data_IF_281665144104
#
_entry.id   IF_281665144104
#
_cell.length_a   1.000
_cell.length_b   1.000
_cell.length_c   1.000
_cell.angle_alpha   90.00
_cell.angle_beta   90.00
_cell.angle_gamma   90.00
#
_symmetry.space_group_name_H-M   'P 1'
#
loop_
_entity.id
_entity.type
_entity.pdbx_description
1 polymer ?
#
# COMPACT_ATOMS: atom_id res chain seq x y z
N UNK A 1 -11.73 -48.37 24.60
CA UNK A 1 -11.27 -47.57 25.02
C UNK A 1 -9.69 -46.78 25.31
N UNK A 2 -9.26 -46.38 24.06
CA UNK A 2 -9.17 -45.30 23.80
C UNK A 2 -7.99 -44.18 24.47
N UNK A 3 -7.06 -44.15 23.60
CA UNK A 3 -5.99 -43.13 23.45
C UNK A 3 -5.37 -43.44 22.33
N UNK A 4 -5.65 -42.91 21.14
CA UNK A 4 -5.35 -41.40 20.52
C UNK A 4 -4.04 -41.24 20.69
N UNK A 5 -3.71 -40.96 18.82
CA UNK A 5 -2.35 -40.59 18.54
C UNK A 5 -1.63 -39.57 18.71
N UNK A 6 -0.71 -39.11 19.24
CA UNK A 6 0.07 -37.41 18.99
C UNK A 6 1.06 -37.99 17.76
N UNK A 7 1.16 -37.17 16.77
CA UNK A 7 2.02 -36.86 15.68
C UNK A 7 3.29 -36.43 15.89
N UNK A 8 4.17 -36.89 15.60
CA UNK A 8 5.20 -36.31 15.15
C UNK A 8 5.66 -34.32 15.29
N UNK A 9 6.73 -34.39 15.75
CA UNK A 9 7.60 -33.25 15.37
C UNK A 9 9.27 -33.31 15.72
N UNK A 10 9.62 -34.30 14.98
CA UNK A 10 11.36 -33.83 15.26
C UNK A 10 12.01 -32.84 14.21
N UNK A 11 12.72 -32.33 14.88
CA UNK A 11 13.63 -31.09 14.24
C UNK A 11 14.23 -31.75 13.06
N UNK A 12 14.13 -30.63 12.11
CA UNK A 12 14.96 -30.53 10.91
C UNK A 12 16.69 -30.46 10.25
N UNK A 13 17.26 -30.66 11.47
CA UNK A 13 18.45 -30.51 11.35
C UNK A 13 19.47 -32.05 11.91
N UNK A 14 20.44 -31.81 11.47
CA UNK A 14 21.02 -33.34 12.37
C UNK A 14 21.91 -32.58 13.38
N UNK A 15 21.98 -33.23 14.26
CA UNK A 15 22.77 -32.82 15.45
C UNK A 15 24.44 -32.97 15.01
N UNK A 16 25.27 -32.29 14.86
CA UNK A 16 26.54 -32.35 14.72
C UNK A 16 26.91 -32.69 15.82
N UNK A 17 27.75 -34.03 16.57
CA UNK A 17 27.95 -33.96 18.01
C UNK A 17 29.21 -33.04 18.45
N UNK A 18 29.57 -32.90 19.35
CA UNK A 18 30.55 -31.83 19.57
C UNK A 18 31.98 -33.29 19.99
N UNK A 19 32.90 -33.15 19.26
CA UNK A 19 34.32 -33.63 19.52
C UNK A 19 35.58 -32.52 19.55
N UNK A 20 35.99 -32.56 20.44
CA UNK A 20 37.45 -31.99 21.09
C UNK A 20 39.06 -32.41 19.57
N UNK A 21 39.32 -31.53 20.21
CA UNK A 21 40.64 -30.82 19.27
C UNK A 21 41.35 -30.04 19.37
N UNK A 22 42.04 -28.98 20.09
CA UNK A 22 42.83 -28.66 20.35
C UNK A 22 44.05 -29.23 19.64
N UNK A 23 45.03 -28.23 18.88
CA UNK A 23 46.38 -28.95 18.53
C UNK A 23 46.53 -29.32 16.66
N UNK A 24 45.77 -28.27 16.20
CA UNK A 24 46.97 -28.06 14.81
C UNK A 24 47.19 -26.24 14.27
N UNK A 25 47.89 -25.75 15.62
CA UNK A 25 48.61 -24.41 14.66
C UNK A 25 49.97 -25.07 13.92
N UNK A 26 49.52 -24.81 12.39
CA UNK A 26 50.27 -24.73 11.67
C UNK A 26 50.09 -25.41 10.45
N UNK A 27 48.72 -24.33 9.95
CA UNK A 27 49.01 -24.18 8.14
C UNK A 27 48.78 -22.75 8.15
N UNK A 28 50.08 -22.51 8.02
CA UNK A 28 50.54 -21.82 6.76
C UNK A 28 50.30 -21.72 5.54
N UNK A 29 49.00 -21.07 5.25
CA UNK A 29 48.36 -20.90 4.25
C UNK A 29 48.92 -19.74 3.38
N UNK A 30 50.23 -19.76 2.90
CA UNK A 30 50.74 -18.79 1.92
C UNK A 30 49.71 -18.24 1.17
N UNK A 31 49.06 -17.03 1.76
CA UNK A 31 48.10 -16.63 1.04
C UNK A 31 48.46 -15.37 -0.45
N UNK A 32 49.02 -16.42 -1.60
CA UNK A 32 49.27 -16.21 -2.61
C UNK A 32 48.79 -14.56 -3.03
N UNK A 33 50.07 -13.85 -3.50
CA UNK A 33 49.81 -12.06 -4.17
C UNK A 33 48.29 -12.31 -5.39
N UNK A 34 48.19 -13.31 -5.54
CA UNK A 34 47.06 -13.44 -6.33
C UNK A 34 45.48 -13.48 -6.10
N UNK A 35 45.30 -13.71 -4.73
CA UNK A 35 43.88 -13.76 -3.95
C UNK A 35 43.36 -12.33 -3.61
N UNK A 36 44.74 -11.63 -3.67
CA UNK A 36 44.17 -10.03 -4.30
C UNK A 36 43.63 -9.44 -5.15
N UNK A 37 44.44 -9.64 -6.48
CA UNK A 37 44.04 -9.36 -7.63
C UNK A 37 42.96 -9.76 -8.06
N UNK A 38 42.36 -10.87 -7.88
CA UNK A 38 41.13 -11.40 -8.54
C UNK A 38 39.78 -10.52 -7.19
N UNK A 39 39.70 -10.69 -5.44
CA UNK A 39 39.45 -9.80 -5.16
C UNK A 39 38.90 -8.11 -5.74
N UNK A 40 39.80 -7.31 -6.10
CA UNK A 40 40.14 -5.63 -6.26
C UNK A 40 39.38 -5.97 -7.63
N UNK A 41 39.58 -6.69 -8.63
CA UNK A 41 38.53 -7.22 -9.83
C UNK A 41 37.52 -6.99 -9.70
N UNK A 42 36.94 -7.91 -8.76
CA UNK A 42 35.16 -8.06 -8.85
C UNK A 42 35.37 -7.43 -7.46
N UNK A 43 35.72 -5.91 -6.79
CA UNK A 43 35.19 -5.17 -6.13
C UNK A 43 35.02 -3.98 -7.19
N UNK A 44 36.07 -3.85 -8.25
CA UNK A 44 35.56 -2.57 -9.51
C UNK A 44 34.64 -3.51 -10.15
N UNK A 45 34.65 -4.45 -10.85
CA UNK A 45 33.65 -4.92 -11.30
C UNK A 45 31.63 -4.50 -11.10
N UNK A 46 31.83 -5.00 -9.51
CA UNK A 46 30.15 -4.77 -8.97
C UNK A 46 30.31 -3.09 -8.60
N UNK A 47 31.34 -2.16 -7.98
CA UNK A 47 31.45 -0.88 -8.07
C UNK A 47 30.80 0.00 -9.12
N UNK A 48 31.53 -0.36 -10.71
CA UNK A 48 31.00 -0.19 -11.49
C UNK A 48 29.92 -0.51 -11.83
N UNK A 49 29.58 -1.47 -11.79
CA UNK A 49 27.74 -1.94 -11.94
C UNK A 49 26.68 -1.19 -11.13
N UNK A 50 27.13 -1.09 -9.90
CA UNK A 50 26.37 -0.09 -8.75
C UNK A 50 26.46 1.22 -9.43
N UNK A 51 27.70 2.19 -9.83
CA UNK A 51 27.64 3.13 -10.31
C UNK A 51 26.78 3.59 -11.58
N UNK A 52 27.14 2.84 -12.55
CA UNK A 52 26.20 2.51 -13.41
C UNK A 52 24.51 3.16 -13.10
N UNK A 53 23.96 1.69 -12.64
CA UNK A 53 23.09 1.78 -12.35
C UNK A 53 22.47 2.93 -11.29
N UNK A 54 22.77 3.39 -10.35
CA UNK A 54 22.95 4.98 -9.48
C UNK A 54 22.61 5.61 -10.62
N UNK A 55 23.45 5.79 -11.45
CA UNK A 55 23.79 7.17 -12.45
C UNK A 55 21.99 6.60 -13.56
N UNK A 56 21.85 6.15 -13.97
CA UNK A 56 21.01 5.66 -14.71
C UNK A 56 19.72 5.22 -14.30
N UNK A 57 19.46 5.02 -12.72
CA UNK A 57 18.05 5.74 -12.24
C UNK A 57 17.93 7.05 -11.73
N UNK A 58 19.01 7.61 -11.56
CA UNK A 58 18.96 9.40 -11.60
C UNK A 58 18.88 9.81 -12.49
N UNK A 59 19.10 9.55 -13.53
CA UNK A 59 18.49 10.20 -15.03
C UNK A 59 17.17 10.22 -15.33
N UNK A 60 16.56 8.47 -15.36
CA UNK A 60 15.39 8.47 -15.19
C UNK A 60 14.56 9.04 -14.48
N UNK A 61 14.78 9.23 -12.81
CA UNK A 61 14.12 9.81 -11.81
C UNK A 61 14.17 11.82 -12.55
N UNK A 62 15.29 12.28 -12.89
CA UNK A 62 15.53 13.67 -13.17
C UNK A 62 14.62 13.78 -14.37
N UNK A 63 14.65 12.91 -15.23
CA UNK A 63 13.71 12.84 -16.72
C UNK A 63 12.27 12.69 -15.98
N UNK A 64 11.55 11.50 -15.66
CA UNK A 64 10.61 11.81 -15.19
C UNK A 64 10.09 13.44 -13.96
N UNK A 65 10.79 13.34 -13.42
CA UNK A 65 10.57 14.69 -12.42
C UNK A 65 10.42 15.85 -13.27
N UNK A 66 11.24 16.17 -14.50
CA UNK A 66 11.24 17.31 -15.28
C UNK A 66 9.76 16.88 -16.05
N UNK A 67 9.81 15.88 -17.06
CA UNK A 67 8.93 15.51 -18.04
C UNK A 67 7.39 16.19 -17.09
N UNK A 68 7.15 15.25 -15.62
CA UNK A 68 5.98 15.63 -14.64
C UNK A 68 6.04 17.12 -15.00
N UNK A 69 6.96 17.59 -14.23
CA UNK A 69 6.73 19.02 -13.90
C UNK A 69 6.14 19.53 -15.02
N UNK A 70 6.84 19.48 -16.28
CA UNK A 70 6.39 19.77 -17.74
C UNK A 70 4.84 19.69 -17.94
N UNK A 71 4.63 18.50 -18.07
CA UNK A 71 2.93 18.32 -17.94
C UNK A 71 2.09 18.91 -16.74
N UNK A 72 2.60 18.99 -15.44
CA UNK A 72 1.59 19.17 -14.91
C UNK A 72 1.77 21.27 -14.72
N UNK A 73 2.91 21.58 -15.21
CA UNK A 73 2.66 22.86 -15.55
C UNK A 73 1.80 23.31 -16.83
N UNK A 74 1.41 22.28 -17.65
CA UNK A 74 0.71 22.68 -19.07
C UNK A 74 -0.78 22.03 -18.65
N UNK A 75 -1.13 21.26 -17.79
CA UNK A 75 -2.24 21.07 -17.52
C UNK A 75 -3.11 22.00 -16.41
N UNK A 76 -2.38 23.17 -15.99
CA UNK A 76 -3.09 23.75 -14.60
C UNK A 76 -3.46 25.54 -14.52
N UNK A 77 -3.56 25.80 -15.77
CA UNK A 77 -3.35 27.20 -15.93
C UNK A 77 -4.31 28.04 -17.56
N UNK A 78 -4.82 26.58 -18.00
CA UNK A 78 -5.76 27.01 -18.75
C UNK A 78 -7.04 27.15 -18.43
N UNK A 79 -7.59 26.10 -17.54
CA UNK A 79 -9.23 25.87 -17.65
C UNK A 79 -9.67 25.79 -15.95
N UNK A 80 -8.67 25.99 -15.27
CA UNK A 80 -8.97 26.39 -13.88
C UNK A 80 -10.08 27.73 -13.94
N UNK A 81 -11.06 27.09 -13.80
CA UNK A 81 -12.33 27.78 -13.17
C UNK A 81 -12.22 28.58 -12.05
N UNK A 82 -12.15 29.87 -11.95
CA UNK A 82 -12.14 30.59 -10.64
C UNK A 82 -12.99 29.95 -9.58
N UNK A 83 -12.91 29.05 -8.94
CA UNK A 83 -14.19 28.40 -7.87
C UNK A 83 -13.41 29.37 -6.56
N UNK A 84 -14.68 29.82 -6.08
CA UNK A 84 -14.65 30.92 -4.90
C UNK A 84 -14.91 29.89 -4.03
N UNK A 85 -13.57 29.53 -2.93
CA UNK A 85 -13.68 28.29 -2.12
C UNK A 85 -13.60 29.01 -0.66
N UNK A 86 -15.28 28.58 -0.48
CA UNK A 86 -15.70 29.03 0.51
C UNK A 86 -15.40 28.25 2.08
N UNK A 87 -14.12 28.35 2.50
CA UNK A 87 -14.16 27.88 3.70
C UNK A 87 -15.05 27.40 5.13
N UNK A 88 -16.21 26.25 5.13
CA UNK A 88 -17.00 26.41 6.01
C UNK A 88 -16.35 25.14 7.10
N UNK A 89 -16.29 25.63 8.26
CA UNK A 89 -15.71 24.84 8.99
C UNK A 89 -16.55 23.80 9.47
N UNK A 90 -16.44 22.20 9.20
CA UNK A 90 -17.25 21.10 9.01
C UNK A 90 -16.43 20.26 10.26
N UNK A 91 -17.65 20.44 11.43
CA UNK A 91 -17.44 19.09 12.38
C UNK A 91 -17.24 18.22 12.02
N UNK A 92 -16.28 17.22 12.46
CA UNK A 92 -16.54 16.15 12.19
C UNK A 92 -17.91 15.20 12.83
N UNK A 93 -19.20 14.79 12.20
CA UNK A 93 -19.85 13.85 12.81
C UNK A 93 -19.30 12.87 13.56
N UNK A 94 -19.62 13.06 15.01
CA UNK A 94 -19.46 11.83 15.42
C UNK A 94 -20.23 10.30 15.00
N UNK A 95 -19.57 9.70 14.48
CA UNK A 95 -19.88 8.40 13.36
C UNK A 95 -20.40 7.18 14.22
N UNK A 96 -20.38 7.03 15.59
CA UNK A 96 -20.45 6.12 16.61
C UNK A 96 -22.37 6.29 16.51
N UNK A 97 -22.86 7.08 16.23
CA UNK A 97 -24.17 7.14 16.21
C UNK A 97 -24.59 6.55 14.95
N UNK A 98 -24.17 6.42 14.67
CA UNK A 98 -24.66 5.37 13.22
C UNK A 98 -24.79 4.06 12.58
N UNK A 99 -25.59 3.32 11.96
CA UNK A 99 -25.38 2.06 12.06
C UNK A 99 -24.24 1.43 11.98
N UNK A 100 -23.38 1.75 11.10
CA UNK A 100 -21.96 1.43 10.87
C UNK A 100 -20.85 1.58 11.53
N UNK A 101 -20.54 2.55 12.99
CA UNK A 101 -19.89 2.49 13.92
C UNK A 101 -20.11 2.60 14.92
N UNK A 102 -19.23 2.63 15.68
CA UNK A 102 -19.23 2.43 17.50
C UNK A 102 -19.12 1.11 17.87
N UNK A 103 -19.56 1.60 19.15
CA UNK A 103 -20.02 0.08 19.70
C UNK A 103 -21.22 -0.73 19.98
N UNK A 104 -21.29 -1.27 19.03
CA UNK A 104 -23.04 -2.14 18.99
C UNK A 104 -22.61 -3.48 18.67
N UNK A 105 -23.56 -4.14 19.39
CA UNK A 105 -23.67 -5.87 18.94
C UNK A 105 -22.81 -6.35 17.81
N UNK A 106 -22.17 -7.36 17.42
CA UNK A 106 -21.38 -8.02 16.47
C UNK A 106 -22.81 -8.07 14.83
N UNK A 107 -23.59 -8.94 16.09
CA UNK A 107 -24.70 -9.04 14.78
C UNK A 107 -25.57 -7.76 13.94
N UNK A 108 -25.68 -6.85 14.78
CA UNK A 108 -26.46 -5.79 14.29
C UNK A 108 -25.21 -4.95 13.46
N UNK A 109 -24.45 -4.82 13.77
CA UNK A 109 -23.10 -4.17 12.54
C UNK A 109 -23.01 -4.90 11.60
N UNK A 110 -23.12 -6.08 11.49
CA UNK A 110 -23.23 -7.22 10.64
C UNK A 110 -23.58 -7.01 9.84
N UNK A 111 -25.23 -7.12 9.96
CA UNK A 111 -26.59 -6.95 9.25
C UNK A 111 -26.64 -5.39 8.79
N UNK A 112 -26.11 -4.09 9.49
CA UNK A 112 -26.47 -3.67 9.00
C UNK A 112 -24.98 -3.19 7.86
N UNK A 113 -23.91 -3.74 7.93
CA UNK A 113 -22.84 -3.56 6.96
C UNK A 113 -23.90 -4.28 5.79
N UNK A 114 -23.87 -5.58 5.73
CA UNK A 114 -24.57 -6.38 4.52
C UNK A 114 -25.65 -5.76 4.05
N UNK A 115 -26.61 -5.18 4.47
CA UNK A 115 -27.68 -3.97 3.83
C UNK A 115 -27.04 -3.10 3.06
N UNK A 116 -26.07 -2.32 3.75
CA UNK A 116 -25.65 -1.55 2.58
C UNK A 116 -25.02 -1.54 1.61
N UNK A 117 -24.10 -2.81 1.57
CA UNK A 117 -23.44 -3.54 0.86
C UNK A 117 -24.13 -4.53 -0.62
N UNK A 118 -25.14 -5.23 0.32
CA UNK A 118 -25.95 -6.27 -0.87
C UNK A 118 -26.26 -5.16 -2.43
N UNK A 119 -26.32 -3.97 -2.14
CA UNK A 119 -26.87 -3.55 -3.55
C UNK A 119 -26.04 -3.61 -4.42
N UNK A 120 -24.57 -3.34 -4.30
CA UNK A 120 -23.23 -2.93 -4.20
C UNK A 120 -22.94 -4.10 -5.86
N UNK A 121 -23.14 -5.07 -5.65
CA UNK A 121 -22.96 -6.45 -6.84
C UNK A 121 -24.02 -6.64 -7.46
N UNK A 122 -24.61 -6.20 -8.65
CA UNK A 122 -25.16 -6.33 -9.39
C UNK A 122 -25.27 -7.26 -10.61
N UNK A 123 -26.17 -7.53 -11.59
CA UNK A 123 -26.15 -8.78 -12.38
C UNK A 123 -26.57 -7.60 -13.47
N UNK A 124 -25.72 -8.01 -14.80
CA UNK A 124 -25.86 -7.52 -16.27
C UNK A 124 -25.71 -8.59 -16.95
N UNK A 125 -26.26 -8.03 -17.78
CA UNK A 125 -26.58 -8.97 -19.22
C UNK A 125 -25.47 -8.66 -20.25
N UNK A 126 -25.18 -9.76 -21.14
CA UNK A 126 -24.24 -9.77 -22.13
C UNK A 126 -24.25 -8.59 -23.46
N UNK A 127 -25.66 -8.35 -23.00
CA UNK A 127 -25.74 -6.89 -24.13
C UNK A 127 -25.00 -5.50 -23.25
N UNK A 128 -25.66 -5.15 -22.28
CA UNK A 128 -24.81 -4.57 -21.34
C UNK A 128 -23.50 -4.00 -21.10
N UNK A 129 -22.63 -5.71 -20.99
CA UNK A 129 -21.32 -5.47 -20.77
C UNK A 129 -20.68 -5.53 -22.20
N UNK A 130 -21.12 -5.76 -23.46
CA UNK A 130 -20.77 -5.35 -24.91
C UNK A 130 -20.45 -3.84 -25.08
N UNK A 131 -21.92 -3.66 -24.60
CA UNK A 131 -22.10 -1.88 -25.03
C UNK A 131 -21.17 -0.70 -24.32
N UNK A 132 -20.47 -1.47 -23.26
CA UNK A 132 -19.67 -1.38 -22.33
C UNK A 132 -17.79 -1.15 -22.68
N UNK A 133 -17.35 -1.85 -23.94
CA UNK A 133 -16.45 -2.77 -23.73
C UNK A 133 -16.27 -3.13 -23.00
N UNK A 134 -16.21 -4.47 -22.19
CA UNK A 134 -15.74 -4.71 -21.21
C UNK A 134 -15.61 -6.06 -20.47
N UNK A 135 -14.92 -6.45 -20.03
CA UNK A 135 -15.15 -7.94 -19.65
C UNK A 135 -15.52 -8.34 -18.23
N UNK A 136 -16.05 -9.34 -17.74
CA UNK A 136 -16.91 -9.28 -16.93
C UNK A 136 -17.21 -11.02 -16.33
N UNK A 137 -16.96 -11.72 -15.24
CA UNK A 137 -17.12 -12.81 -14.59
C UNK A 137 -18.79 -13.45 -14.61
N UNK A 138 -18.99 -14.26 -15.41
CA UNK A 138 -20.25 -14.92 -15.57
C UNK A 138 -20.87 -15.19 -14.62
N UNK A 139 -22.03 -15.37 -14.03
CA UNK A 139 -22.81 -15.95 -12.71
C UNK A 139 -23.05 -17.29 -13.46
N UNK A 140 -22.93 -18.64 -12.63
CA UNK A 140 -23.10 -20.02 -12.65
C UNK A 140 -24.77 -20.12 -13.20
N UNK A 141 -25.30 -19.70 -11.80
CA UNK A 141 -26.93 -19.57 -12.04
C UNK A 141 -27.83 -18.28 -11.83
N UNK A 142 -28.76 -18.82 -13.03
CA UNK A 142 -29.58 -17.31 -13.80
C UNK A 142 -29.09 -16.31 -15.04
N UNK A 143 -27.43 -17.24 -15.25
CA UNK A 143 -27.19 -15.88 -16.30
C UNK A 143 -26.54 -14.27 -16.28
N UNK A 144 -25.73 -14.43 -16.83
CA UNK A 144 -25.06 -13.10 -16.90
C UNK A 144 -24.20 -13.01 -15.98
N UNK A 145 -23.33 -11.63 -16.14
CA UNK A 145 -22.20 -11.20 -15.92
C UNK A 145 -21.94 -10.19 -13.99
N UNK A 146 -21.16 -10.42 -13.35
CA UNK A 146 -21.48 -10.09 -11.92
C UNK A 146 -20.69 -8.51 -12.37
N UNK A 147 -21.29 -7.27 -12.13
CA UNK A 147 -20.08 -6.08 -12.35
C UNK A 147 -20.74 -5.35 -10.58
N UNK A 148 -20.29 -3.72 -10.69
CA UNK A 148 -20.30 -2.79 -10.08
C UNK A 148 -20.01 -1.81 -10.41
N UNK A 149 -20.39 -0.22 -10.51
CA UNK A 149 -20.19 0.99 -10.69
C UNK A 149 -18.86 0.74 -9.64
N UNK A 150 -17.92 1.36 -10.80
CA UNK A 150 -16.87 1.89 -10.52
C UNK A 150 -16.67 3.46 -10.04
N UNK A 151 -17.82 3.88 -9.06
CA UNK A 151 -17.32 5.55 -8.64
C UNK A 151 -16.25 5.30 -7.98
N UNK A 152 -15.18 5.56 -8.70
CA UNK A 152 -13.77 6.46 -8.07
C UNK A 152 -13.93 7.62 -7.84
N UNK A 153 -13.92 7.92 -6.13
CA UNK A 153 -13.73 9.51 -6.01
C UNK A 153 -12.32 9.68 -6.46
N UNK A 154 -11.63 10.73 -6.66
CA UNK A 154 -10.57 10.74 -7.66
C UNK A 154 -9.88 12.08 -6.41
N UNK A 155 -9.37 11.47 -5.40
CA UNK A 155 -8.58 12.34 -4.70
C UNK A 155 -7.69 13.71 -4.97
N UNK A 156 -7.84 14.35 -5.94
CA UNK A 156 -7.14 15.27 -6.82
C UNK A 156 -6.53 16.42 -5.72
N UNK A 157 -6.75 16.28 -4.61
CA UNK A 157 -6.52 17.48 -3.87
C UNK A 157 -5.76 17.07 -2.00
N UNK A 158 -4.56 16.62 -2.51
CA UNK A 158 -3.75 16.30 -1.53
C UNK A 158 -2.26 16.57 -2.42
N UNK A 159 -2.54 17.69 -2.63
CA UNK A 159 -1.06 18.82 -3.14
C UNK A 159 -0.97 19.45 -1.24
N UNK A 160 -0.18 18.29 -0.45
CA UNK A 160 0.06 18.79 1.16
C UNK A 160 1.67 19.89 0.09
N UNK A 161 1.64 21.13 0.13
CA UNK A 161 2.26 21.95 0.45
C UNK A 161 2.59 22.34 1.80
N UNK A 162 4.04 20.95 2.13
CA UNK A 162 4.40 21.19 3.62
C UNK A 162 4.42 22.59 3.95
N UNK A 163 3.86 23.68 4.35
CA UNK A 163 4.19 24.80 5.20
C UNK A 163 3.02 24.79 6.62
N UNK A 164 3.99 23.95 7.52
CA UNK A 164 3.51 23.49 9.33
C UNK A 164 3.04 25.05 9.70
N UNK A 165 1.90 25.72 9.31
CA UNK A 165 1.37 26.83 10.73
C UNK A 165 0.72 26.23 11.56
N UNK A 166 1.21 26.22 12.96
CA UNK A 166 0.56 25.68 14.31
C UNK A 166 -0.79 26.63 14.08
N UNK A 167 -1.86 26.20 14.02
CA UNK A 167 -2.96 27.29 14.48
C UNK A 167 -3.12 26.65 15.95
N UNK A 168 -2.55 27.31 16.73
CA UNK A 168 -3.50 26.84 18.74
C UNK A 168 -4.73 27.95 18.57
N UNK A 169 -5.58 27.11 18.49
CA UNK A 169 -7.32 27.75 18.22
C UNK A 169 -7.23 27.39 20.20
N UNK A 170 -7.46 28.99 20.55
CA UNK A 170 -7.71 29.28 21.99
C UNK A 170 -9.56 28.96 21.88
N UNK A 171 -10.20 27.73 22.78
CA UNK A 171 -11.36 27.65 23.21
C UNK A 171 -11.27 29.11 23.75
N UNK A 172 -13.00 29.27 23.23
CA UNK A 172 -13.29 30.43 24.21
C UNK A 172 -14.66 29.92 25.12
N UNK A 173 -14.63 29.67 25.68
CA UNK A 173 -15.61 29.79 27.21
C UNK A 173 -16.97 30.55 27.04
N UNK A 174 -18.05 30.45 25.99
CA UNK A 174 -19.29 31.32 26.08
C UNK A 174 -20.29 31.26 25.26
N UNK A 175 -21.01 30.40 25.66
CA UNK A 175 -22.68 30.16 24.60
C UNK A 175 -22.95 28.77 25.20
N UNK A 176 -23.46 28.84 26.68
CA UNK A 176 -24.28 28.30 27.56
C UNK A 176 -25.54 29.10 27.57
N UNK A 177 -26.72 27.93 27.27
CA UNK A 177 -28.16 28.42 27.03
C UNK A 177 -28.58 29.18 25.73
N UNK A 178 -29.01 28.29 24.81
CA UNK A 178 -30.54 29.20 24.35
C UNK A 178 -31.00 27.19 24.56
N UNK A 179 -32.06 26.80 25.21
CA UNK A 179 -33.44 25.90 25.30
C UNK A 179 -34.29 26.38 25.00
#
# INVERSE_FOLDING_TARGET
NRRMASEQSAPFLPKTESEDGEDAFHYQRKKSRSDRWFSARSCYLHGGLVLCYTIFSFLIISWQLRTDRRVAQDHDLGHAIPVEFTFKPTIFHNLSSTPYAGDKPEDDLKAAWEDLLQPMNMRFSQEEIDAVNQESVALPEGGGYLGWFGVFHSLHCVVTSITFRVVLYKADPGTENDT
#
